data_IF_458117492930
#
_entry.id   IF_458117492930
#
_cell.length_a   1.000
_cell.length_b   1.000
_cell.length_c   1.000
_cell.angle_alpha   90.00
_cell.angle_beta   90.00
_cell.angle_gamma   90.00
#
_symmetry.space_group_name_H-M   'P 1'
#
loop_
_entity.id
_entity.type
_entity.pdbx_description
1 polymer ?
#
# COMPACT_ATOMS: atom_id res chain seq x y z
N UNK A 1 30.33 25.71 -5.39
CA UNK A 1 30.64 24.32 -4.62
C UNK A 1 29.64 24.02 -3.59
N UNK A 2 28.65 24.60 -3.08
CA UNK A 2 27.36 24.31 -3.17
C UNK A 2 26.37 24.15 -3.49
N UNK A 3 26.14 25.12 -4.85
CA UNK A 3 24.95 25.21 -5.43
C UNK A 3 25.21 23.84 -7.27
N UNK A 4 26.42 23.39 -6.98
CA UNK A 4 27.08 22.34 -7.52
C UNK A 4 27.01 21.06 -7.33
N UNK A 5 27.15 21.12 -5.72
CA UNK A 5 26.85 20.11 -4.72
C UNK A 5 25.05 19.79 -4.82
N UNK A 6 24.52 20.23 -4.48
CA UNK A 6 23.08 20.34 -4.54
C UNK A 6 22.15 20.09 -5.80
N UNK A 7 23.10 20.59 -7.14
CA UNK A 7 22.54 20.02 -8.50
C UNK A 7 22.45 18.23 -8.81
N UNK A 8 24.12 18.18 -7.98
CA UNK A 8 24.02 16.68 -8.75
C UNK A 8 23.59 15.74 -7.20
N UNK A 9 22.79 16.02 -6.84
CA UNK A 9 22.38 15.57 -5.45
C UNK A 9 20.98 15.26 -5.94
N UNK A 10 20.63 16.58 -6.14
CA UNK A 10 19.40 16.67 -7.37
C UNK A 10 18.90 15.91 -8.29
N UNK A 11 20.22 15.17 -8.87
CA UNK A 11 20.20 14.63 -10.52
C UNK A 11 20.00 13.18 -9.90
N UNK A 12 20.85 12.81 -8.94
CA UNK A 12 21.19 11.57 -8.40
C UNK A 12 19.72 11.08 -7.70
N UNK A 13 19.22 11.61 -6.80
CA UNK A 13 17.85 11.18 -6.45
C UNK A 13 16.77 11.16 -7.02
N UNK A 14 16.60 11.94 -8.48
CA UNK A 14 15.82 12.02 -9.29
C UNK A 14 16.07 10.52 -10.60
N UNK A 15 17.21 10.22 -10.22
CA UNK A 15 17.95 8.99 -10.89
C UNK A 15 17.52 7.91 -10.65
N UNK A 16 17.58 7.98 -9.31
CA UNK A 16 17.17 6.75 -7.92
C UNK A 16 16.22 6.29 -8.55
N UNK A 17 14.89 7.66 -8.09
CA UNK A 17 13.62 7.49 -8.41
C UNK A 17 13.00 6.38 -9.51
N UNK A 18 13.71 7.32 -10.70
CA UNK A 18 13.36 6.37 -11.37
C UNK A 18 13.31 5.17 -11.82
N UNK A 19 14.89 4.64 -11.57
CA UNK A 19 15.38 2.99 -11.18
C UNK A 19 14.15 2.07 -10.15
N UNK A 20 13.96 2.80 -9.24
CA UNK A 20 13.04 2.28 -8.73
C UNK A 20 11.70 2.07 -9.04
N UNK A 21 11.17 3.27 -9.74
CA UNK A 21 9.89 3.13 -10.42
C UNK A 21 9.70 1.89 -11.49
N UNK A 22 11.27 1.88 -12.35
CA UNK A 22 10.88 1.13 -13.71
C UNK A 22 11.30 -0.40 -12.98
N UNK A 23 11.93 -0.78 -11.68
CA UNK A 23 12.22 -1.72 -11.18
C UNK A 23 10.54 -2.42 -10.24
N UNK A 24 10.15 -1.28 -9.77
CA UNK A 24 8.98 -1.62 -9.08
C UNK A 24 7.77 -2.04 -10.09
N UNK A 25 7.24 -1.56 -11.12
CA UNK A 25 6.97 -1.76 -12.49
C UNK A 25 7.44 -3.40 -13.17
N UNK A 26 8.66 -3.51 -13.04
CA UNK A 26 8.77 -4.80 -13.63
C UNK A 26 8.70 -6.19 -12.44
N UNK A 27 8.87 -5.67 -11.41
CA UNK A 27 8.54 -6.51 -10.26
C UNK A 27 7.38 -7.25 -10.39
N UNK A 28 6.25 -5.98 -10.16
CA UNK A 28 5.03 -6.10 -10.33
C UNK A 28 4.79 -7.22 -11.12
N UNK A 29 4.96 -6.88 -12.45
CA UNK A 29 4.43 -7.51 -13.88
C UNK A 29 4.83 -8.73 -14.23
N UNK A 30 6.53 -9.07 -13.48
CA UNK A 30 6.76 -10.68 -13.94
C UNK A 30 7.06 -11.24 -12.71
N UNK A 31 6.75 -10.80 -11.41
CA UNK A 31 7.15 -11.55 -10.10
C UNK A 31 5.43 -11.12 -9.86
N UNK A 32 4.65 -10.60 -9.35
CA UNK A 32 4.10 -10.31 -7.95
C UNK A 32 2.47 -10.98 -8.89
N UNK A 33 2.49 -10.49 -10.40
CA UNK A 33 1.27 -11.01 -11.05
C UNK A 33 1.23 -12.09 -11.83
N UNK A 34 2.48 -12.82 -12.20
CA UNK A 34 2.51 -14.24 -12.59
C UNK A 34 2.73 -15.22 -11.06
N UNK A 35 3.06 -14.79 -10.23
CA UNK A 35 3.16 -15.78 -9.28
C UNK A 35 1.63 -15.70 -8.24
N UNK A 36 0.67 -14.40 -8.55
CA UNK A 36 -0.27 -14.21 -8.31
C UNK A 36 -1.45 -15.78 -8.72
N UNK A 37 -1.18 -15.58 -10.41
CA UNK A 37 -1.50 -16.33 -11.38
C UNK A 37 -1.33 -17.72 -10.91
N UNK A 38 -0.59 -18.12 -10.67
CA UNK A 38 0.32 -19.32 -10.06
C UNK A 38 0.05 -19.96 -9.24
N UNK A 39 -0.53 -19.18 -8.10
CA UNK A 39 -1.20 -19.53 -7.12
C UNK A 39 -2.59 -19.67 -6.99
N UNK A 40 -2.73 -18.93 -8.09
CA UNK A 40 -4.95 -19.48 -8.22
C UNK A 40 -4.97 -20.56 -8.55
N UNK A 41 -4.57 -21.54 -8.06
CA UNK A 41 -5.11 -23.23 -8.60
C UNK A 41 -5.01 -24.05 -7.28
N UNK A 42 -5.25 -23.67 -6.01
CA UNK A 42 -5.55 -24.63 -4.72
C UNK A 42 -6.52 -23.67 -3.58
N UNK A 43 -7.32 -24.26 -2.98
CA UNK A 43 -7.30 -23.99 -1.67
C UNK A 43 -6.34 -23.51 -0.90
N UNK A 44 -4.73 -24.69 -0.56
CA UNK A 44 -3.67 -23.88 0.25
C UNK A 44 -2.70 -22.76 -0.37
N UNK A 45 -3.09 -22.92 -1.87
CA UNK A 45 -2.31 -21.29 -1.76
C UNK A 45 -2.81 -20.24 -1.31
N UNK A 46 -4.15 -20.90 -1.55
CA UNK A 46 -4.87 -18.98 -0.92
C UNK A 46 -4.75 -19.03 0.67
N UNK A 47 -4.23 -20.01 1.24
CA UNK A 47 -4.36 -19.76 2.71
C UNK A 47 -2.64 -19.09 2.79
N UNK A 48 -1.81 -19.51 1.74
CA UNK A 48 -0.70 -18.90 2.14
C UNK A 48 -0.70 -17.40 1.35
N UNK A 49 -1.06 -17.15 0.15
CA UNK A 49 -1.36 -15.74 -0.13
C UNK A 49 -1.96 -14.87 1.12
N UNK A 50 -2.91 -15.15 1.60
CA UNK A 50 -3.61 -14.69 2.95
C UNK A 50 -2.55 -14.21 3.98
N UNK A 51 -1.79 -15.39 4.35
CA UNK A 51 -0.90 -15.47 5.56
C UNK A 51 0.36 -13.98 5.44
N UNK A 52 0.83 -14.60 4.03
CA UNK A 52 1.50 -13.37 3.35
C UNK A 52 1.34 -12.16 3.65
N UNK A 53 0.07 -11.41 3.13
CA UNK A 53 -0.29 -10.41 2.82
C UNK A 53 -1.19 -9.29 4.55
N UNK A 54 -1.04 -10.93 5.12
CA UNK A 54 -2.06 -10.08 6.63
C UNK A 54 -2.00 -9.50 6.86
N UNK A 55 -0.15 -9.21 7.63
CA UNK A 55 0.18 -8.11 8.08
C UNK A 55 0.16 -7.20 7.62
N UNK A 56 0.85 -7.14 6.15
CA UNK A 56 0.73 -6.06 5.88
C UNK A 56 -0.57 -5.19 5.57
N UNK A 57 -1.85 -5.48 5.22
CA UNK A 57 -3.14 -5.56 5.42
C UNK A 57 -3.33 -5.02 6.66
N UNK A 58 -2.88 -5.49 7.52
CA UNK A 58 -3.79 -4.98 9.89
C UNK A 58 -3.07 -3.83 9.34
N UNK A 59 -1.74 -3.53 9.01
CA UNK A 59 -0.74 -2.67 9.70
C UNK A 59 -1.22 -1.87 8.66
N UNK A 60 -1.80 -1.67 6.96
CA UNK A 60 -2.47 -0.40 6.32
C UNK A 60 -3.54 -0.26 7.21
N UNK A 61 -4.47 -0.58 7.44
CA UNK A 61 -5.40 -0.42 8.12
C UNK A 61 -5.88 0.38 9.66
N UNK A 62 -4.57 -0.20 10.44
CA UNK A 62 -4.28 0.38 11.62
C UNK A 62 -3.59 1.86 10.88
N UNK A 63 -3.19 2.22 10.36
CA UNK A 63 -2.48 3.53 10.11
C UNK A 63 -3.70 4.33 9.60
N UNK A 64 -4.87 4.22 8.67
CA UNK A 64 -5.67 4.39 8.65
C UNK A 64 -6.74 4.85 10.07
N UNK A 65 -6.68 3.64 10.64
CA UNK A 65 -7.46 4.15 12.24
C UNK A 65 -6.96 5.18 13.14
N UNK A 66 -5.16 4.88 12.60
CA UNK A 66 -4.88 6.28 14.06
C UNK A 66 -4.86 7.48 12.59
N UNK A 67 -4.84 7.54 11.66
CA UNK A 67 -4.57 8.86 11.32
C UNK A 67 -6.30 9.62 11.46
N UNK A 68 -7.18 8.35 11.56
CA UNK A 68 -8.17 9.29 11.65
C UNK A 68 -8.76 9.15 13.16
N UNK A 69 -7.98 8.87 14.22
CA UNK A 69 -7.65 9.20 15.92
C UNK A 69 -6.92 10.68 15.66
N UNK A 70 -5.83 10.48 15.09
CA UNK A 70 -4.98 12.02 15.06
C UNK A 70 -6.10 13.09 14.41
N UNK A 71 -6.55 13.33 13.57
CA UNK A 71 -7.62 13.93 12.73
C UNK A 71 -8.54 14.50 13.29
N UNK A 72 -8.86 13.85 14.49
CA UNK A 72 -10.21 13.75 14.97
C UNK A 72 -11.75 13.09 14.13
N UNK A 73 -11.54 12.12 13.05
CA UNK A 73 -12.36 11.80 11.94
C UNK A 73 -13.00 11.02 12.41
N UNK A 74 -14.36 10.55 12.54
CA UNK A 74 -15.46 9.96 13.12
C UNK A 74 -15.32 8.22 11.98
N UNK A 75 -14.72 7.47 12.52
CA UNK A 75 -15.08 6.14 12.16
C UNK A 75 -16.20 5.46 12.25
N UNK A 76 -16.84 4.92 11.46
CA UNK A 76 -18.03 4.27 11.19
C UNK A 76 -18.10 2.54 11.07
N UNK A 77 -17.17 1.93 10.59
CA UNK A 77 -16.94 0.40 10.66
C UNK A 77 -15.69 0.46 9.87
N UNK A 78 -14.94 -0.82 10.28
CA UNK A 78 -13.29 -0.89 10.62
C UNK A 78 -13.20 -2.71 10.15
N UNK A 79 -12.56 -3.09 9.58
CA UNK A 79 -12.23 -4.50 9.10
C UNK A 79 -11.12 -4.70 8.79
N UNK A 80 -9.84 -4.89 9.67
CA UNK A 80 -8.37 -4.70 9.42
C UNK A 80 -8.22 -5.76 8.25
N UNK A 81 -8.72 -7.43 8.50
CA UNK A 81 -8.76 -8.29 7.41
C UNK A 81 -9.84 -9.48 7.14
N UNK A 82 -10.57 -9.08 6.17
CA UNK A 82 -11.20 -10.10 5.83
C UNK A 82 -11.32 -9.90 4.43
N UNK A 83 -10.90 -10.89 3.67
CA UNK A 83 -10.46 -11.49 2.63
C UNK A 83 -12.17 -11.31 1.75
N UNK A 84 -12.41 -10.60 0.78
CA UNK A 84 -13.58 -10.74 -0.24
C UNK A 84 -13.35 -10.97 -1.68
N UNK A 85 -14.32 -11.68 -2.25
CA UNK A 85 -14.08 -12.54 -3.38
C UNK A 85 -13.56 -10.88 -5.03
N UNK A 86 -13.87 -9.97 -4.27
CA UNK A 86 -13.84 -8.72 -5.25
C UNK A 86 -12.63 -8.04 -5.28
N UNK A 87 -11.74 -8.70 -3.93
CA UNK A 87 -10.37 -7.70 -4.08
C UNK A 87 -9.78 -7.47 -2.87
N UNK A 88 -11.08 -6.94 -2.16
CA UNK A 88 -10.97 -6.60 -0.91
C UNK A 88 -10.23 -6.88 0.07
N UNK A 89 -9.54 -6.72 0.60
CA UNK A 89 -8.70 -7.66 1.84
C UNK A 89 -9.14 -6.80 3.22
N UNK A 90 -9.30 -5.53 3.45
CA UNK A 90 -9.36 -4.70 4.79
C UNK A 90 -10.09 -3.57 4.36
N UNK A 91 -10.40 -2.51 4.94
CA UNK A 91 -11.46 -1.87 5.02
C UNK A 91 -11.68 -0.81 6.40
N UNK A 92 -11.49 0.27 6.30
CA UNK A 92 -11.88 1.50 6.96
C UNK A 92 -12.86 2.53 6.43
N UNK A 93 -13.77 2.61 6.94
CA UNK A 93 -15.03 3.83 6.50
C UNK A 93 -15.17 4.51 7.79
N UNK A 94 -15.03 5.73 7.51
CA UNK A 94 -14.81 7.11 8.06
C UNK A 94 -16.01 7.97 7.51
N UNK A 95 -16.01 9.06 8.52
CA UNK A 95 -16.95 10.38 7.70
C UNK A 95 -16.48 11.35 6.56
N UNK A 96 -16.96 11.92 5.98
CA UNK A 96 -16.62 12.12 4.50
C UNK A 96 -15.95 14.06 4.83
N UNK A 97 -14.41 13.69 4.96
CA UNK A 97 -13.57 14.48 4.87
C UNK A 97 -13.22 15.88 3.98
N UNK A 98 -12.54 16.70 4.64
CA UNK A 98 -11.80 17.63 3.64
C UNK A 98 -10.72 16.94 3.09
N UNK A 99 -10.34 17.90 1.90
CA UNK A 99 -9.33 17.82 0.42
C UNK A 99 -7.66 17.24 1.91
N UNK A 100 -7.68 18.00 2.94
CA UNK A 100 -6.44 17.80 3.77
C UNK A 100 -6.43 16.25 4.40
N UNK A 101 -7.52 16.12 5.15
CA UNK A 101 -7.34 14.84 5.76
C UNK A 101 -7.63 13.90 5.25
N UNK A 102 -8.16 13.98 3.91
CA UNK A 102 -8.41 12.61 2.94
C UNK A 102 -7.64 12.23 2.56
N UNK A 103 -6.15 12.47 2.27
CA UNK A 103 -4.66 12.15 1.97
C UNK A 103 -4.24 11.96 3.11
N UNK A 104 -4.69 12.07 4.20
CA UNK A 104 -3.91 11.13 5.55
C UNK A 104 -4.69 9.84 5.99
N UNK A 105 -5.87 9.99 5.39
CA UNK A 105 -7.55 8.97 6.08
C UNK A 105 -7.59 7.69 4.76
#
# INVERSE_FOLDING_TARGET
MALTNLLFDGITTLVLMLVLYVLSHIVLRFGLVPLCAALSFSDFNSFLFYLFILPGTVIHELSHLLACLLTGVKVRDFRLFSPQKNGVVGWVTYAKVDIFRRNLV
#
